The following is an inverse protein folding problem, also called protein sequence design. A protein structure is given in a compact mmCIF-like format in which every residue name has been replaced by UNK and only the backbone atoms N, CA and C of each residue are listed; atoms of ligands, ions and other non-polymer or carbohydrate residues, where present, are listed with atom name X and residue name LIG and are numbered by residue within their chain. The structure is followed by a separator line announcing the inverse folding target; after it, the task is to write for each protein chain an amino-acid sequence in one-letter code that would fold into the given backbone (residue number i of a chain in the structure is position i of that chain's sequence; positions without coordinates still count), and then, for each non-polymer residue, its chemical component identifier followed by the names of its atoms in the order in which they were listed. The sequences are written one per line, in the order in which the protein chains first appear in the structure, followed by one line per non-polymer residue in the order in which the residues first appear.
data_IF_187702998884
#
_entry.id   IF_187702998884
#
_cell.length_a   1.000
_cell.length_b   1.000
_cell.length_c   1.000
_cell.angle_alpha   90.00
_cell.angle_beta   90.00
_cell.angle_gamma   90.00
#
_symmetry.space_group_name_H-M   'P 1'
#
loop_
_entity.id
_entity.type
_entity.pdbx_description
1 polymer ?
#
# COMPACT_ATOMS: atom_id res chain seq x y z
N UNK A 1 -48.37 -24.60 -19.47
CA UNK A 1 -46.71 -24.71 -20.51
C UNK A 1 -46.24 -24.05 -19.47
N UNK A 2 -45.06 -24.35 -18.20
CA UNK A 2 -44.23 -23.97 -17.55
C UNK A 2 -43.12 -23.01 -17.65
N UNK A 3 -43.13 -21.68 -17.12
CA UNK A 3 -42.52 -21.05 -17.21
C UNK A 3 -41.40 -21.12 -16.14
N UNK A 4 -40.18 -21.90 -16.67
CA UNK A 4 -38.78 -22.29 -16.08
C UNK A 4 -38.06 -20.67 -15.80
N UNK A 5 -38.03 -20.51 -14.50
CA UNK A 5 -37.20 -19.17 -14.36
C UNK A 5 -36.15 -18.80 -14.93
N UNK A 6 -35.84 -17.56 -14.95
CA UNK A 6 -33.88 -17.28 -14.96
C UNK A 6 -33.27 -17.12 -14.06
N UNK A 7 -32.42 -17.83 -13.69
CA UNK A 7 -32.27 -17.76 -11.45
C UNK A 7 -31.08 -16.01 -11.93
N UNK A 8 -30.61 -15.27 -11.41
CA UNK A 8 -29.78 -14.24 -11.09
C UNK A 8 -28.62 -14.19 -11.29
N UNK A 9 -28.24 -13.60 -12.19
CA UNK A 9 -26.79 -13.11 -12.12
C UNK A 9 -26.34 -11.89 -11.67
N UNK A 10 -26.38 -12.09 -10.37
CA UNK A 10 -26.17 -10.99 -9.57
C UNK A 10 -24.44 -10.74 -8.98
N UNK A 11 -24.01 -9.65 -9.72
CA UNK A 11 -22.76 -9.02 -9.92
C UNK A 11 -21.67 -9.50 -8.65
N UNK A 12 -20.88 -10.33 -9.74
CA UNK A 12 -19.49 -10.87 -9.42
C UNK A 12 -18.40 -9.66 -9.86
N UNK A 13 -19.11 -8.37 -10.55
CA UNK A 13 -18.15 -7.41 -10.56
C UNK A 13 -17.82 -6.53 -10.08
N UNK A 14 -18.53 -6.14 -8.96
CA UNK A 14 -18.11 -5.07 -7.94
C UNK A 14 -17.04 -5.55 -6.53
N UNK A 15 -17.59 -6.60 -6.60
CA UNK A 15 -16.52 -7.16 -5.49
C UNK A 15 -14.23 -7.12 -5.51
N UNK A 16 -14.61 -7.30 -6.90
CA UNK A 16 -12.82 -6.99 -7.45
C UNK A 16 -12.22 -5.72 -7.31
N UNK A 17 -13.56 -4.78 -7.36
CA UNK A 17 -12.96 -3.24 -7.25
C UNK A 17 -12.61 -2.61 -5.94
N UNK A 18 -13.49 -3.13 -4.92
CA UNK A 18 -13.17 -3.38 -3.63
C UNK A 18 -11.70 -3.79 -3.24
N UNK A 19 -11.44 -5.44 -3.16
CA UNK A 19 -10.74 -5.33 -2.91
C UNK A 19 -8.93 -5.23 -3.59
N UNK A 20 -9.26 -4.84 -4.36
CA UNK A 20 -8.11 -4.26 -4.99
C UNK A 20 -7.80 -2.95 -4.39
N UNK A 21 -8.68 -1.83 -4.14
CA UNK A 21 -8.43 -0.44 -3.39
C UNK A 21 -7.96 -1.16 -1.79
N UNK A 22 -8.36 -2.14 -0.96
CA UNK A 22 -7.92 -2.07 0.08
C UNK A 22 -6.38 -2.91 0.14
N UNK A 23 -6.21 -3.99 -0.75
CA UNK A 23 -4.99 -4.13 -0.97
C UNK A 23 -3.83 -2.87 -1.13
N UNK A 24 -4.31 -2.20 -2.17
CA UNK A 24 -3.37 -0.78 -2.55
C UNK A 24 -3.23 0.10 -1.32
N UNK A 25 -4.49 0.01 -0.51
CA UNK A 25 -4.56 1.19 0.54
C UNK A 25 -3.48 0.32 1.64
N UNK A 26 -3.05 -1.07 2.16
CA UNK A 26 -2.49 -1.72 2.89
C UNK A 26 -1.16 -1.41 2.51
N UNK A 27 -0.72 -1.97 0.78
CA UNK A 27 1.00 -1.31 0.01
C UNK A 27 0.97 -0.36 0.48
N UNK A 28 0.39 0.89 0.40
CA UNK A 28 0.46 2.25 0.64
C UNK A 28 0.87 2.35 1.85
N UNK A 29 0.33 1.79 3.14
CA UNK A 29 0.82 2.20 4.54
C UNK A 29 2.15 1.51 4.76
N UNK A 30 2.37 0.33 4.11
CA UNK A 30 3.71 -0.23 4.47
C UNK A 30 4.80 0.33 3.65
N UNK A 31 4.61 0.84 2.49
CA UNK A 31 5.40 1.98 2.20
C UNK A 31 5.96 2.94 2.88
N UNK A 32 4.92 3.54 2.87
CA UNK A 32 4.96 4.82 3.61
C UNK A 32 5.75 4.56 5.32
N UNK A 33 5.76 3.53 5.88
CA UNK A 33 6.57 3.00 6.85
C UNK A 33 7.60 2.45 6.92
N UNK A 34 8.37 2.32 5.55
CA UNK A 34 9.03 2.05 5.44
C UNK A 34 10.40 2.45 5.70
N UNK A 35 11.34 2.42 6.27
CA UNK A 35 12.91 2.81 6.68
C UNK A 35 13.26 3.36 5.74
N UNK A 36 13.37 4.85 5.30
CA UNK A 36 14.24 5.15 4.15
C UNK A 36 16.02 5.54 4.46
N UNK A 37 16.32 5.61 6.09
CA UNK A 37 17.40 6.08 6.19
C UNK A 37 17.83 5.10 7.34
N UNK A 38 18.68 4.52 7.57
CA UNK A 38 18.99 3.20 8.86
C UNK A 38 20.03 4.49 9.34
N UNK A 39 20.10 5.76 9.19
CA UNK A 39 21.25 6.66 10.97
C UNK A 39 20.01 6.92 11.18
N UNK A 40 19.01 7.59 10.97
CA UNK A 40 18.58 8.38 11.05
C UNK A 40 16.76 7.71 11.32
N UNK A 41 16.68 6.57 10.91
CA UNK A 41 15.37 6.65 11.08
C UNK A 41 14.01 6.85 10.39
N UNK A 42 14.34 7.56 9.73
CA UNK A 42 13.17 8.64 8.81
C UNK A 42 12.70 7.67 7.81
N UNK A 43 11.34 7.58 8.21
CA UNK A 43 10.59 6.87 6.99
C UNK A 43 9.89 7.94 6.11
N UNK A 44 8.64 8.08 5.46
CA UNK A 44 8.05 8.84 4.47
C UNK A 44 7.01 10.12 5.66
N UNK A 45 6.73 9.26 6.43
CA UNK A 45 5.28 9.71 7.38
C UNK A 45 5.58 9.94 8.61
N UNK A 46 7.34 10.19 9.37
CA UNK A 46 7.23 10.26 10.98
C UNK A 46 7.97 11.86 10.86
N UNK A 47 7.93 12.15 10.14
CA UNK A 47 8.94 13.58 10.28
C UNK A 47 10.15 13.82 10.74
N UNK A 48 10.71 13.09 10.63
CA UNK A 48 11.99 13.36 10.78
C UNK A 48 12.71 13.80 9.63
N UNK A 49 13.68 14.67 9.85
CA UNK A 49 14.70 15.53 8.71
C UNK A 49 15.37 14.76 8.47
N UNK A 50 16.54 14.11 7.68
CA UNK A 50 17.82 13.28 7.47
C UNK A 50 18.71 15.00 7.35
N UNK A 51 19.69 14.81 8.22
CA UNK A 51 20.94 15.89 8.13
C UNK A 51 21.21 15.89 6.49
N UNK A 52 21.41 14.79 6.05
CA UNK A 52 22.25 14.93 4.49
C UNK A 52 23.62 14.73 4.75
N UNK A 53 23.68 14.25 5.73
CA UNK A 53 25.35 14.39 6.20
C UNK A 53 25.80 13.73 5.11
N UNK A 54 26.47 13.72 4.12
CA UNK A 54 27.01 12.29 3.55
C UNK A 54 28.25 12.25 3.89
N UNK A 55 29.38 11.41 4.63
CA UNK A 55 29.89 11.61 4.93
C UNK A 55 30.56 10.19 3.89
N UNK A 56 30.71 10.14 2.76
CA UNK A 56 31.31 9.47 1.62
C UNK A 56 32.97 9.27 1.94
N UNK A 57 33.73 9.94 3.30
CA UNK A 57 34.93 9.24 3.57
C UNK A 57 35.22 9.66 4.79
N UNK A 58 34.95 9.04 6.07
CA UNK A 58 35.63 8.40 6.63
C UNK A 58 35.18 7.28 7.67
N UNK A 59 35.18 5.88 7.67
CA UNK A 59 35.71 4.93 8.62
C UNK A 59 34.83 4.49 9.03
N UNK A 60 33.86 3.35 8.67
CA UNK A 60 33.27 2.44 9.43
C UNK A 60 32.45 2.59 10.49
#
# INVERSE_FOLDING_TARGET
MSNIGEEGKGNLFNKNFEKNNLEKSLLQLTEEDKILCIHCKRTKNNGLRCLGICVADNEY
#
